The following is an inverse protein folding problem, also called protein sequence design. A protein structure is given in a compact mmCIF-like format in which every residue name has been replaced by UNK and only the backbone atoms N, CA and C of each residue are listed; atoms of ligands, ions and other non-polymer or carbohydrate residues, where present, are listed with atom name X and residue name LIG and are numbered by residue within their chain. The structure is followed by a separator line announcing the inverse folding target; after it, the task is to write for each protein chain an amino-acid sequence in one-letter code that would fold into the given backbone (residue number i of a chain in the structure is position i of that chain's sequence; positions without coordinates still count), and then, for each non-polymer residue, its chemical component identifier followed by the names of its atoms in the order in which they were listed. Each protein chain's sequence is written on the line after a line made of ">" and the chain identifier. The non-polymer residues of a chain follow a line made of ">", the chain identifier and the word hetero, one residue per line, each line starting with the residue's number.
data_IF_263973544158
#
_entry.id   IF_263973544158
#
_cell.length_a   1.000
_cell.length_b   1.000
_cell.length_c   1.000
_cell.angle_alpha   90.00
_cell.angle_beta   90.00
_cell.angle_gamma   90.00
#
_symmetry.space_group_name_H-M   'P 1'
#
loop_
_entity.id
_entity.type
_entity.pdbx_description
1 polymer ?
#
# COMPACT_ATOMS: atom_id res chain seq x y z
N UNK A 1 -7.38 -42.52 33.27
CA UNK A 1 -8.15 -41.71 32.55
C UNK A 1 -7.30 -40.38 32.88
N UNK A 2 -5.99 -39.37 32.45
CA UNK A 2 -6.16 -38.14 32.83
C UNK A 2 -5.50 -37.62 31.87
N UNK A 3 -5.42 -37.25 30.48
CA UNK A 3 -4.66 -36.84 29.66
C UNK A 3 -4.93 -35.24 29.87
N UNK A 4 -4.01 -34.05 30.56
CA UNK A 4 -4.06 -33.04 30.62
C UNK A 4 -3.56 -32.28 29.16
N UNK A 5 -4.52 -31.32 28.62
CA UNK A 5 -4.63 -30.65 27.87
C UNK A 5 -2.87 -29.49 27.45
N UNK A 6 -2.29 -29.77 26.78
CA UNK A 6 -0.86 -28.84 26.23
C UNK A 6 -1.59 -27.61 25.17
N UNK A 7 -2.26 -27.29 25.68
CA UNK A 7 -1.95 -25.80 24.68
C UNK A 7 -0.60 -25.12 24.36
N UNK A 8 -0.35 -24.85 23.52
CA UNK A 8 0.88 -24.04 22.98
C UNK A 8 0.53 -22.84 22.82
N UNK A 9 1.18 -22.11 23.56
CA UNK A 9 0.79 -20.50 23.72
C UNK A 9 1.20 -20.00 22.11
N UNK A 10 0.74 -19.65 21.39
CA UNK A 10 0.42 -18.82 20.22
C UNK A 10 0.20 -17.77 20.48
N UNK A 11 1.94 -16.97 21.00
CA UNK A 11 2.02 -15.64 20.99
C UNK A 11 1.98 -15.02 19.43
N UNK A 12 0.86 -15.04 19.62
CA UNK A 12 0.75 -14.37 17.73
C UNK A 12 1.19 -12.67 17.57
N UNK A 13 2.34 -13.10 16.99
CA UNK A 13 2.82 -11.56 16.51
C UNK A 13 2.01 -10.89 15.59
N UNK A 14 1.61 -9.65 16.24
CA UNK A 14 0.65 -8.72 15.17
C UNK A 14 1.12 -8.42 13.92
N UNK A 15 0.87 -8.29 12.96
CA UNK A 15 1.49 -7.98 11.63
C UNK A 15 1.94 -6.17 11.68
N UNK A 16 2.14 -5.49 12.85
CA UNK A 16 2.40 -3.75 13.08
C UNK A 16 3.99 -3.81 12.35
N UNK A 17 5.22 -5.06 12.74
CA UNK A 17 6.43 -4.80 12.20
C UNK A 17 6.61 -4.39 10.76
N UNK A 18 5.73 -4.88 10.23
CA UNK A 18 5.90 -4.98 8.46
C UNK A 18 5.29 -3.36 8.07
N UNK A 19 5.02 -2.92 8.27
CA UNK A 19 4.21 -1.56 8.40
C UNK A 19 4.98 -0.55 8.74
N UNK A 20 5.30 -0.37 10.42
CA UNK A 20 6.22 0.45 10.82
C UNK A 20 7.65 0.30 10.32
N UNK A 21 8.37 -0.41 9.52
CA UNK A 21 9.28 -0.77 8.85
C UNK A 21 9.25 -0.16 7.36
N UNK A 22 8.27 -0.55 6.47
CA UNK A 22 7.98 0.51 5.55
C UNK A 22 7.48 2.19 5.65
N UNK A 23 6.77 2.33 6.83
CA UNK A 23 6.45 3.53 6.91
C UNK A 23 8.01 4.32 7.32
N UNK A 24 8.80 3.83 7.71
CA UNK A 24 10.04 4.05 8.28
C UNK A 24 11.14 4.49 7.13
N UNK A 25 11.56 3.46 5.90
CA UNK A 25 11.69 3.37 4.87
C UNK A 25 11.48 4.27 3.85
N UNK A 26 10.03 4.78 4.13
CA UNK A 26 9.07 6.07 3.20
C UNK A 26 9.81 7.47 3.93
N UNK A 27 9.66 7.33 5.19
CA UNK A 27 10.31 8.64 5.60
C UNK A 27 11.96 8.77 5.37
N UNK A 28 12.97 7.95 5.09
CA UNK A 28 13.65 8.14 4.79
C UNK A 28 14.06 8.47 3.62
N UNK A 29 13.19 7.88 2.61
CA UNK A 29 13.22 8.32 1.20
C UNK A 29 13.15 9.83 1.05
N UNK A 30 12.18 10.26 1.58
CA UNK A 30 11.35 11.43 1.59
C UNK A 30 11.70 12.59 2.32
N UNK A 31 12.87 12.23 3.39
CA UNK A 31 13.28 13.49 4.40
C UNK A 31 12.30 13.74 5.31
N UNK A 32 12.57 14.64 5.87
CA UNK A 32 11.63 15.26 7.13
C UNK A 32 10.65 16.00 6.37
N UNK A 33 9.06 15.45 6.82
CA UNK A 33 8.14 16.49 6.38
C UNK A 33 8.50 18.38 6.79
N UNK A 34 7.73 18.90 6.13
CA UNK A 34 8.34 20.52 6.27
C UNK A 34 7.01 20.77 7.63
N UNK A 35 7.47 21.44 8.71
CA UNK A 35 6.69 21.17 9.80
C UNK A 35 5.41 22.58 9.00
N UNK A 36 5.47 23.21 8.07
CA UNK A 36 4.20 23.86 7.85
C UNK A 36 2.74 22.81 6.98
N UNK A 37 3.72 21.70 6.36
CA UNK A 37 2.83 20.21 5.77
C UNK A 37 2.28 19.66 7.27
N UNK A 38 2.75 19.00 7.75
CA UNK A 38 2.24 18.24 9.27
C UNK A 38 0.80 19.56 10.17
N UNK A 39 1.09 20.66 10.11
CA UNK A 39 0.31 21.33 10.61
C UNK A 39 -0.71 21.65 9.84
N UNK A 40 -0.79 21.33 9.22
CA UNK A 40 -1.42 21.71 7.31
C UNK A 40 -2.57 20.23 7.85
N UNK A 41 -1.59 19.03 7.75
CA UNK A 41 -2.33 17.58 8.31
C UNK A 41 -3.12 17.52 9.39
N UNK A 42 -2.77 18.21 9.95
CA UNK A 42 -3.02 18.51 11.86
C UNK A 42 -4.43 18.71 12.04
N UNK A 43 -4.72 19.74 10.99
CA UNK A 43 -5.71 20.78 11.17
C UNK A 43 -6.39 19.93 9.88
N UNK A 44 -6.57 18.87 9.42
CA UNK A 44 -7.76 18.23 8.57
C UNK A 44 -8.37 17.48 9.43
N UNK A 45 -9.55 17.01 9.40
CA UNK A 45 -10.24 16.02 10.05
C UNK A 45 -9.77 14.75 9.59
N UNK A 46 -9.95 13.92 10.40
CA UNK A 46 -9.57 12.16 9.63
C UNK A 46 -10.42 11.90 8.65
N UNK A 47 -11.73 12.24 8.36
CA UNK A 47 -12.10 11.99 7.13
C UNK A 47 -11.98 12.88 6.03
N UNK A 48 -11.23 13.83 6.34
CA UNK A 48 -10.55 15.00 5.27
C UNK A 48 -9.16 14.14 4.71
N UNK A 49 -8.55 13.46 5.38
CA UNK A 49 -7.06 12.97 5.18
C UNK A 49 -7.42 11.52 4.25
N UNK A 50 -8.69 10.78 4.91
CA UNK A 50 -8.75 9.22 4.23
C UNK A 50 -9.04 9.83 2.87
N UNK A 51 -10.25 10.82 2.71
CA UNK A 51 -10.83 11.75 1.24
C UNK A 51 -9.60 11.55 0.36
N UNK A 52 -8.29 12.63 0.74
CA UNK A 52 -7.35 12.69 0.26
C UNK A 52 -6.68 11.69 -0.18
N UNK A 53 -5.95 10.93 0.77
CA UNK A 53 -5.31 9.60 0.53
C UNK A 53 -6.15 8.41 -0.74
N UNK A 54 -7.66 8.49 -0.70
CA UNK A 54 -8.65 7.73 -1.44
C UNK A 54 -8.44 8.52 -3.18
N UNK A 55 -8.20 9.57 -3.28
CA UNK A 55 -7.98 10.52 -4.06
C UNK A 55 -6.52 10.06 -5.05
N UNK A 56 -5.42 10.37 -3.99
CA UNK A 56 -4.37 9.78 -4.17
C UNK A 56 -4.23 8.45 -4.84
N UNK A 57 -4.80 7.25 -4.30
CA UNK A 57 -4.90 6.01 -4.46
C UNK A 57 -5.54 5.91 -6.21
N UNK A 58 -6.74 6.49 -6.47
CA UNK A 58 -6.84 6.77 -7.77
C UNK A 58 -6.40 7.52 -8.76
N UNK A 59 -6.00 8.52 -8.63
CA UNK A 59 -4.68 9.08 -9.59
C UNK A 59 -3.67 8.04 -10.07
N UNK A 60 -2.98 7.88 -8.62
CA UNK A 60 -2.09 6.43 -9.31
C UNK A 60 -2.43 5.46 -10.10
N UNK A 61 -3.77 5.03 -9.44
CA UNK A 61 -4.50 4.03 -11.00
C UNK A 61 -4.45 4.08 -11.94
N UNK A 62 -5.08 5.73 -12.43
CA UNK A 62 -5.56 5.84 -13.72
C UNK A 62 -4.00 6.63 -14.57
N UNK A 63 -3.13 7.08 -13.96
CA UNK A 63 -1.46 7.18 -14.40
C UNK A 63 -1.18 5.61 -14.34
N UNK A 64 -1.01 4.74 -14.01
CA UNK A 64 -0.99 3.33 -14.04
C UNK A 64 -1.28 2.64 -15.48
N UNK A 65 -2.86 2.74 -15.04
CA UNK A 65 -3.31 2.22 -16.23
C UNK A 65 -3.43 2.76 -18.12
N UNK A 66 -3.23 4.86 -17.76
CA UNK A 66 -2.90 4.86 -19.11
C UNK A 66 -1.70 4.96 -19.62
N UNK A 67 -0.58 4.55 -18.55
CA UNK A 67 1.04 4.80 -19.29
C UNK A 67 0.85 3.23 -19.89
N UNK A 68 0.37 2.00 -18.96
CA UNK A 68 0.54 0.20 -19.39
C UNK A 68 -0.37 0.32 -20.84
N UNK A 69 -1.34 1.51 -21.20
CA UNK A 69 -2.05 1.59 -22.35
C UNK A 69 -1.35 2.09 -23.36
N UNK A 70 -0.83 2.94 -23.30
CA UNK A 70 0.31 3.50 -24.18
C UNK A 70 1.43 2.79 -24.77
N UNK A 71 1.73 2.15 -23.57
CA UNK A 71 2.54 1.13 -24.01
C UNK A 71 2.58 -0.21 -24.53
N UNK A 72 1.16 -1.09 -24.20
CA UNK A 72 0.54 -1.86 -24.72
C UNK A 72 -0.46 -1.72 -25.12
N UNK A 73 -0.61 -1.18 -26.31
CA UNK A 73 -2.02 -1.14 -27.33
C UNK A 73 -2.62 -2.04 -27.23
N UNK A 74 -2.06 -3.38 -27.73
CA UNK A 74 -2.76 -4.48 -28.40
C UNK A 74 -3.05 -5.64 -26.90
N UNK A 75 -2.54 -4.89 -25.68
CA UNK A 75 -3.28 -5.69 -24.28
C UNK A 75 -4.93 -5.73 -24.39
N UNK A 76 -5.42 -7.40 -24.05
CA UNK A 76 -6.54 -7.07 -23.93
C UNK A 76 -7.12 -6.73 -22.35
N UNK A 77 -8.63 -6.14 -22.07
CA UNK A 77 -8.51 -5.45 -21.04
C UNK A 77 -7.84 -6.51 -19.61
N UNK A 78 -7.75 -7.63 -19.61
CA UNK A 78 -7.83 -8.18 -18.40
C UNK A 78 -6.36 -8.57 -17.92
N UNK A 79 -5.38 -8.64 -19.41
CA UNK A 79 -3.93 -8.53 -19.08
C UNK A 79 -3.42 -7.09 -18.79
N UNK A 80 -4.50 -6.09 -19.46
CA UNK A 80 -3.93 -4.63 -19.05
C UNK A 80 -4.18 -4.95 -17.47
N UNK A 81 -5.41 -5.13 -16.93
CA UNK A 81 -5.78 -4.69 -15.54
C UNK A 81 -4.69 -6.08 -14.91
N UNK A 82 -4.24 -7.07 -14.88
CA UNK A 82 -3.03 -7.49 -14.76
C UNK A 82 -2.03 -6.88 -14.37
N UNK A 83 -1.29 -6.20 -14.93
CA UNK A 83 -0.13 -5.19 -15.00
C UNK A 83 -0.24 -4.25 -14.37
N UNK A 84 -1.93 -3.47 -14.69
CA UNK A 84 -1.68 -2.32 -13.45
C UNK A 84 -1.87 -3.19 -12.19
N UNK A 85 -2.12 -4.02 -11.74
CA UNK A 85 -2.63 -4.88 -10.44
C UNK A 85 -0.66 -5.27 -10.02
N UNK A 86 -0.01 -5.49 -11.09
CA UNK A 86 1.14 -5.80 -10.63
C UNK A 86 2.07 -4.83 -10.38
N UNK A 87 2.53 -3.96 -11.05
CA UNK A 87 2.53 -2.33 -10.76
C UNK A 87 2.33 -1.62 -9.54
N UNK A 88 0.66 -1.82 -9.16
CA UNK A 88 0.39 -0.84 -8.21
C UNK A 88 1.17 -1.46 -7.03
N UNK A 89 0.87 -3.02 -6.74
CA UNK A 89 1.78 -3.73 -5.62
C UNK A 89 3.19 -3.90 -5.67
N UNK A 90 3.83 -2.69 -6.50
CA UNK A 90 5.49 -2.69 -6.57
C UNK A 90 6.37 -4.67 -6.24
N UNK A 91 5.35 -5.12 -6.33
CA UNK A 91 5.82 -6.21 -6.82
C UNK A 91 6.58 -7.17 -7.88
N UNK A 92 7.22 -6.90 -8.40
CA UNK A 92 7.90 -7.62 -10.26
C UNK A 92 7.71 -9.03 -10.40
N UNK A 93 7.99 -9.56 -8.93
CA UNK A 93 7.73 -11.42 -8.93
C UNK A 93 6.45 -11.89 -8.99
N UNK A 94 5.52 -10.87 -8.34
CA UNK A 94 3.67 -11.17 -8.93
C UNK A 94 3.65 -11.99 -10.17
N UNK A 95 3.60 -13.52 -10.14
CA UNK A 95 3.04 -14.04 -11.55
C UNK A 95 3.79 -14.65 -12.83
N UNK A 96 4.64 -15.51 -12.05
CA UNK A 96 4.42 -16.63 -12.81
C UNK A 96 5.32 -17.78 -11.50
#
# INVERSE_FOLDING_TARGET
>A
MSEEGHTPDVSTSLPGGDVDIAIEALHQRQGRPDPRQVAAWRAMSPARRLELAFQAYQFALDTVRLTERRRHPDLTPDELAWRVTRRMQGNPKLGR
#
